data_IF_704020336314
#
_entry.id   IF_704020336314
#
_cell.length_a   1.000
_cell.length_b   1.000
_cell.length_c   1.000
_cell.angle_alpha   90.00
_cell.angle_beta   90.00
_cell.angle_gamma   90.00
#
_symmetry.space_group_name_H-M   'P 1'
#
loop_
_entity.id
_entity.type
_entity.pdbx_description
1 polymer ?
#
# COMPACT_ATOMS: atom_id res chain seq x y z
N UNK A 1 0.27 -67.90 -6.85
CA UNK A 1 1.14 -67.08 -7.62
C UNK A 1 0.17 -66.05 -8.49
N UNK A 2 -0.98 -66.39 -8.97
CA UNK A 2 -2.23 -65.48 -9.64
C UNK A 2 -2.46 -63.93 -8.56
N UNK A 3 -3.13 -64.44 -7.90
CA UNK A 3 -3.90 -63.22 -6.42
C UNK A 3 -2.57 -62.06 -6.16
N UNK A 4 -1.52 -62.72 -6.53
CA UNK A 4 -0.53 -61.32 -5.62
C UNK A 4 -0.06 -60.82 -7.29
N UNK A 5 0.04 -60.90 -8.12
CA UNK A 5 0.20 -60.37 -9.69
C UNK A 5 -1.28 -59.63 -9.90
N UNK A 6 -2.49 -60.21 -9.68
CA UNK A 6 -3.43 -59.31 -9.50
C UNK A 6 -3.76 -58.30 -8.46
N UNK A 7 -3.46 -58.35 -7.41
CA UNK A 7 -2.72 -57.15 -6.50
C UNK A 7 -2.19 -56.30 -6.84
N UNK A 8 -1.22 -56.31 -7.46
CA UNK A 8 0.01 -55.84 -7.35
C UNK A 8 -0.45 -54.73 -9.28
N UNK A 9 -1.00 -55.28 -9.63
CA UNK A 9 -1.92 -54.92 -11.32
C UNK A 9 -2.54 -53.66 -10.80
N UNK A 10 -3.51 -54.00 -9.56
CA UNK A 10 -4.89 -53.32 -9.47
C UNK A 10 -4.46 -51.90 -8.78
N UNK A 11 -3.53 -52.11 -8.27
CA UNK A 11 -2.32 -51.46 -6.76
C UNK A 11 -1.81 -49.91 -7.77
N UNK A 12 -0.83 -50.83 -8.84
CA UNK A 12 -0.53 -49.76 -9.78
C UNK A 12 -1.31 -49.14 -10.13
N UNK A 13 -2.21 -49.59 -10.90
CA UNK A 13 -3.27 -48.76 -11.86
C UNK A 13 -3.83 -47.81 -11.21
N UNK A 14 -4.25 -47.97 -9.65
CA UNK A 14 -4.80 -47.13 -8.58
C UNK A 14 -3.85 -45.79 -8.42
N UNK A 15 -2.46 -46.42 -8.47
CA UNK A 15 -1.46 -45.54 -7.77
C UNK A 15 -0.78 -44.91 -9.42
N UNK A 16 -1.16 -45.12 -10.64
CA UNK A 16 -0.67 -44.44 -12.09
C UNK A 16 -2.06 -42.99 -12.09
N UNK A 17 -3.38 -43.72 -11.92
CA UNK A 17 -4.47 -42.97 -11.85
C UNK A 17 -4.22 -41.61 -11.19
N UNK A 18 -4.04 -41.94 -9.98
CA UNK A 18 -3.86 -40.30 -8.45
C UNK A 18 -2.74 -40.15 -8.85
N UNK A 19 -1.72 -40.09 -9.76
CA UNK A 19 -0.75 -39.83 -10.48
C UNK A 19 -1.09 -38.68 -11.11
N UNK A 20 -1.89 -39.42 -12.11
CA UNK A 20 -2.47 -38.75 -13.43
C UNK A 20 -3.82 -37.51 -12.91
N UNK A 21 -4.17 -38.29 -11.92
CA UNK A 21 -4.98 -36.89 -11.44
C UNK A 21 -4.62 -35.57 -10.71
N UNK A 22 -3.17 -36.36 -9.97
CA UNK A 22 -2.78 -34.94 -9.51
C UNK A 22 -2.18 -34.47 -10.71
N UNK A 23 -1.40 -34.82 -11.71
CA UNK A 23 -0.88 -33.95 -12.37
C UNK A 23 -2.06 -33.15 -13.51
N UNK A 24 -2.91 -33.60 -13.27
CA UNK A 24 -3.99 -32.44 -14.33
C UNK A 24 -5.15 -31.75 -13.16
N UNK A 25 -4.91 -31.83 -11.92
CA UNK A 25 -5.65 -30.75 -11.00
C UNK A 25 -4.60 -29.46 -10.74
N UNK A 26 -2.78 -30.23 -10.98
CA UNK A 26 -1.43 -29.14 -10.85
C UNK A 26 -2.02 -28.38 -12.34
N UNK A 27 -2.05 -28.91 -13.09
CA UNK A 27 -2.22 -27.96 -14.73
C UNK A 27 -3.45 -27.38 -14.84
N UNK A 28 -4.25 -28.11 -13.88
CA UNK A 28 -5.54 -27.06 -14.42
C UNK A 28 -5.89 -25.87 -13.63
N UNK A 29 -4.83 -26.13 -12.20
CA UNK A 29 -4.59 -25.00 -11.40
C UNK A 29 -3.56 -23.84 -11.85
N UNK A 30 -2.66 -24.25 -12.80
CA UNK A 30 -1.91 -23.47 -13.94
C UNK A 30 -3.09 -22.74 -14.66
N UNK A 31 -3.11 -23.44 -15.44
CA UNK A 31 -3.75 -23.30 -16.52
C UNK A 31 -4.94 -21.92 -15.79
N UNK A 32 -5.64 -22.15 -15.18
CA UNK A 32 -6.60 -21.28 -14.61
C UNK A 32 -6.11 -20.12 -14.02
N UNK A 33 -5.08 -20.38 -13.24
CA UNK A 33 -3.70 -19.52 -12.63
C UNK A 33 -3.26 -18.51 -14.01
N UNK A 34 -3.33 -18.62 -14.94
CA UNK A 34 -2.64 -18.19 -15.92
C UNK A 34 -3.91 -17.23 -16.59
N UNK A 35 -5.13 -17.83 -16.75
CA UNK A 35 -6.02 -17.19 -17.58
C UNK A 35 -6.71 -16.38 -16.66
N UNK A 36 -6.68 -16.14 -15.69
CA UNK A 36 -7.30 -15.58 -14.18
C UNK A 36 -6.04 -14.25 -14.82
N UNK A 37 -4.85 -14.57 -14.28
CA UNK A 37 -3.88 -13.56 -14.37
C UNK A 37 -3.81 -12.15 -15.58
N UNK A 38 -4.25 -13.46 -17.04
CA UNK A 38 -3.97 -12.34 -18.20
C UNK A 38 -5.19 -11.41 -18.03
N UNK A 39 -6.50 -11.54 -18.02
CA UNK A 39 -7.29 -10.52 -17.97
C UNK A 39 -6.90 -9.60 -16.78
N UNK A 40 -6.35 -9.21 -16.18
CA UNK A 40 -6.08 -8.18 -15.17
C UNK A 40 -7.65 -8.30 -14.37
N UNK A 41 -8.44 -9.09 -14.41
CA UNK A 41 -9.71 -9.16 -13.67
C UNK A 41 -9.69 -10.86 -12.87
N UNK A 42 -9.34 -10.00 -11.63
CA UNK A 42 -9.88 -10.27 -10.32
C UNK A 42 -11.26 -10.57 -10.24
N UNK A 43 -11.82 -11.60 -10.27
CA UNK A 43 -13.27 -12.16 -10.60
C UNK A 43 -13.71 -12.07 -9.18
N UNK A 44 -13.39 -11.52 -8.17
CA UNK A 44 -13.98 -11.66 -6.87
C UNK A 44 -12.39 -10.36 -6.16
N UNK A 45 -11.98 -9.53 -6.02
CA UNK A 45 -11.22 -8.61 -5.72
C UNK A 45 -11.47 -8.16 -4.21
N UNK A 46 -12.99 -8.56 -4.39
CA UNK A 46 -13.69 -8.37 -2.38
C UNK A 46 -13.38 -9.85 -1.47
N UNK A 47 -13.38 -10.60 -2.25
CA UNK A 47 -13.01 -12.07 -2.19
C UNK A 47 -11.50 -12.30 -1.88
N UNK A 48 -10.62 -11.91 -2.28
CA UNK A 48 -9.02 -12.28 -2.11
C UNK A 48 -8.95 -11.26 -1.09
N UNK A 49 -9.31 -9.72 -0.93
CA UNK A 49 -9.11 -9.29 0.65
C UNK A 49 -9.54 -9.63 1.51
N UNK A 50 -11.08 -10.06 1.92
CA UNK A 50 -11.27 -11.03 2.83
C UNK A 50 -10.37 -12.03 3.24
N UNK A 51 -9.83 -13.30 2.34
CA UNK A 51 -9.19 -13.67 2.85
C UNK A 51 -7.80 -13.63 3.45
N UNK A 52 -7.28 -12.39 2.83
CA UNK A 52 -6.23 -11.84 3.06
C UNK A 52 -6.33 -11.21 4.34
N UNK A 53 -7.15 -10.82 4.84
CA UNK A 53 -7.48 -9.89 5.70
C UNK A 53 -7.73 -11.17 7.05
N UNK A 54 -8.26 -12.17 6.75
CA UNK A 54 -8.50 -13.39 7.88
C UNK A 54 -7.46 -13.99 7.70
N UNK A 55 -6.17 -14.47 7.02
CA UNK A 55 -5.11 -14.80 7.57
C UNK A 55 -4.30 -14.01 7.65
N UNK A 56 -4.31 -12.68 7.88
CA UNK A 56 -3.64 -11.56 8.52
C UNK A 56 -2.64 -12.37 9.77
N UNK A 57 -3.39 -12.78 11.01
CA UNK A 57 -3.31 -13.21 12.00
C UNK A 57 -2.36 -13.91 12.07
N UNK A 58 -3.18 -15.49 11.79
CA UNK A 58 -2.47 -16.68 11.65
C UNK A 58 -1.28 -16.35 11.27
N UNK A 59 -0.82 -15.92 9.89
CA UNK A 59 0.17 -15.75 9.34
C UNK A 59 1.64 -15.12 9.81
N UNK A 60 0.18 -13.79 10.28
CA UNK A 60 1.73 -12.92 11.75
C UNK A 60 2.16 -14.01 12.68
N UNK A 61 1.78 -14.59 13.20
CA UNK A 61 1.94 -15.71 14.32
C UNK A 61 2.61 -16.65 13.80
N UNK A 62 2.61 -17.27 12.99
CA UNK A 62 2.87 -18.20 11.97
C UNK A 62 4.59 -17.99 11.89
N UNK A 63 4.97 -16.96 11.21
CA UNK A 63 5.97 -16.32 10.88
C UNK A 63 6.88 -15.57 12.15
N UNK A 64 6.11 -15.04 12.96
CA UNK A 64 7.45 -15.23 14.55
C UNK A 64 7.74 -15.89 15.15
N UNK A 65 6.61 -17.32 14.91
CA UNK A 65 7.05 -18.30 15.39
C UNK A 65 8.08 -19.23 14.87
N UNK A 66 8.43 -19.15 13.78
CA UNK A 66 9.52 -19.62 12.85
C UNK A 66 10.64 -18.85 13.04
N UNK A 67 10.55 -17.38 13.53
CA UNK A 67 11.91 -16.58 13.12
C UNK A 67 11.98 -16.06 12.51
N UNK A 68 10.55 -15.64 11.85
CA UNK A 68 10.28 -15.48 9.96
C UNK A 68 9.99 -14.12 10.45
N UNK A 69 11.23 -13.10 9.31
CA UNK A 69 10.56 -11.44 9.67
C UNK A 69 9.25 -11.24 9.17
N UNK A 70 8.67 -10.42 10.38
CA UNK A 70 7.14 -10.69 10.70
C UNK A 70 6.21 -9.58 9.38
N UNK A 71 7.34 -8.72 9.32
CA UNK A 71 7.65 -7.57 8.04
C UNK A 71 6.88 -7.88 7.00
N UNK A 72 7.70 -9.00 6.50
CA UNK A 72 6.84 -9.88 5.19
C UNK A 72 5.74 -10.14 4.66
N UNK A 73 4.49 -9.96 6.12
CA UNK A 73 3.10 -10.31 5.88
C UNK A 73 2.62 -8.96 5.65
N UNK A 74 2.95 -8.17 6.19
CA UNK A 74 2.65 -6.63 6.25
C UNK A 74 3.24 -5.96 5.00
N UNK A 75 4.21 -6.37 4.29
CA UNK A 75 4.86 -5.91 2.85
C UNK A 75 3.70 -6.78 1.57
N UNK A 76 3.44 -8.19 1.60
CA UNK A 76 2.61 -8.86 1.16
C UNK A 76 1.32 -7.80 1.14
N UNK A 77 0.72 -7.81 1.93
CA UNK A 77 -0.64 -7.25 2.78
C UNK A 77 -0.74 -5.45 2.21
N UNK A 78 -0.07 -4.94 2.02
CA UNK A 78 0.41 -3.88 1.07
C UNK A 78 0.45 -3.98 0.11
N UNK A 79 1.08 -4.41 -0.86
CA UNK A 79 1.25 -4.62 -2.45
C UNK A 79 0.33 -5.43 -2.70
N UNK A 80 -0.67 -6.42 -2.61
CA UNK A 80 -2.08 -6.88 -2.35
C UNK A 80 -3.19 -5.70 -2.81
N UNK A 81 -2.57 -4.84 -1.53
CA UNK A 81 -3.84 -4.20 -1.42
C UNK A 81 -3.86 -2.98 -2.49
N UNK A 82 -2.66 -2.40 -2.58
CA UNK A 82 -2.04 -1.65 -3.94
C UNK A 82 -2.46 -1.83 -5.24
N UNK A 83 -2.27 -3.37 -5.26
CA UNK A 83 -2.61 -4.00 -6.83
C UNK A 83 -4.01 -3.84 -7.14
N UNK A 84 -4.76 -4.46 -5.93
CA UNK A 84 -6.27 -4.66 -6.21
C UNK A 84 -7.39 -3.07 -6.06
N UNK A 85 -6.53 -2.44 -5.87
CA UNK A 85 -7.03 -0.90 -5.72
C UNK A 85 -7.23 -0.30 -6.82
N UNK A 86 -5.76 -0.45 -7.52
CA UNK A 86 -4.46 0.57 -8.07
C UNK A 86 -5.56 1.52 -9.24
N UNK A 87 -6.22 0.64 -10.25
CA UNK A 87 -7.61 0.62 -11.17
C UNK A 87 -8.57 1.98 -11.28
N UNK A 88 -9.16 1.58 -9.34
CA UNK A 88 -10.08 2.09 -8.60
C UNK A 88 -9.83 3.28 -8.59
N UNK A 89 -8.57 3.63 -7.66
CA UNK A 89 -8.03 4.94 -7.06
C UNK A 89 -7.71 5.75 -8.18
N UNK A 90 -6.88 5.35 -9.56
CA UNK A 90 -6.65 6.04 -10.80
C UNK A 90 -8.05 6.65 -11.12
N UNK A 91 -9.53 6.08 -11.16
CA UNK A 91 -10.03 6.51 -11.88
C UNK A 91 -10.80 7.62 -10.69
N UNK A 92 -10.34 7.43 -9.93
CA UNK A 92 -11.12 8.91 -8.95
C UNK A 92 -10.81 10.43 -9.03
N UNK A 93 -11.28 10.98 -9.05
CA UNK A 93 -11.29 12.64 -8.94
C UNK A 93 -9.91 12.74 -8.25
N UNK A 94 -9.44 13.72 -8.28
CA UNK A 94 -8.25 14.25 -7.03
C UNK A 94 -8.62 14.68 -5.61
N UNK A 95 -10.03 15.81 -6.55
CA UNK A 95 -10.71 16.43 -4.84
C UNK A 95 -11.30 15.40 -4.25
N UNK A 96 -11.59 13.92 -4.61
CA UNK A 96 -12.44 12.64 -4.11
C UNK A 96 -11.19 12.11 -3.46
N UNK A 97 -9.97 12.43 -2.80
CA UNK A 97 -8.97 11.85 -2.23
C UNK A 97 -8.20 12.81 -1.02
N UNK A 98 -8.26 11.77 0.01
CA UNK A 98 -7.17 12.03 1.10
C UNK A 98 -5.59 11.82 0.91
N UNK A 99 -4.78 12.06 1.01
CA UNK A 99 -3.35 12.18 1.67
C UNK A 99 -3.13 11.75 3.19
N UNK A 100 -2.40 10.46 3.51
CA UNK A 100 -2.16 10.74 5.18
C UNK A 100 -0.99 10.55 5.08
N UNK A 101 -0.01 11.40 5.97
CA UNK A 101 1.37 10.98 6.56
C UNK A 101 1.59 11.19 7.47
N UNK A 102 2.58 10.44 7.58
CA UNK A 102 2.96 10.00 9.11
C UNK A 102 4.10 11.47 10.10
N UNK A 103 3.60 11.77 11.34
CA UNK A 103 4.46 12.38 11.69
C UNK A 103 5.61 12.38 12.37
N UNK A 104 6.05 10.89 11.97
CA UNK A 104 7.65 10.46 11.89
C UNK A 104 8.62 11.30 11.12
N UNK A 105 7.63 11.61 9.95
CA UNK A 105 8.62 12.42 8.58
C UNK A 105 9.88 13.75 9.08
N UNK A 106 8.32 14.26 10.10
CA UNK A 106 8.96 15.91 10.76
C UNK A 106 10.05 15.76 11.57
N UNK A 107 10.39 16.74 10.77
CA UNK A 107 12.14 17.75 11.57
C UNK A 107 11.57 17.33 13.14
N UNK A 108 12.72 17.69 14.14
CA UNK A 108 12.43 17.49 15.59
C UNK A 108 11.66 18.98 16.17
N UNK A 109 12.35 20.31 14.92
CA UNK A 109 11.94 21.66 15.28
C UNK A 109 10.99 21.86 14.35
N UNK A 110 10.06 20.68 14.07
CA UNK A 110 8.78 20.91 13.54
C UNK A 110 7.82 21.67 14.16
N UNK A 111 7.28 23.04 13.94
CA UNK A 111 6.62 24.05 14.69
C UNK A 111 5.00 23.66 14.18
N UNK A 112 4.28 22.45 13.92
CA UNK A 112 3.19 21.79 13.74
C UNK A 112 2.23 21.32 15.01
N UNK A 113 1.16 22.09 15.19
CA UNK A 113 -0.17 22.30 16.28
C UNK A 113 -0.88 20.67 16.03
N UNK A 114 -1.07 19.99 17.17
CA UNK A 114 -1.89 18.74 17.19
C UNK A 114 -3.46 19.61 17.42
N UNK A 115 -4.13 19.23 16.06
CA UNK A 115 -5.94 19.36 16.00
C UNK A 115 -6.49 18.09 16.01
N UNK A 116 -7.72 18.26 16.19
CA UNK A 116 -8.81 16.81 15.96
C UNK A 116 -8.14 15.78 14.80
N UNK A 117 -8.23 16.42 13.96
CA UNK A 117 -7.89 15.03 12.66
C UNK A 117 -6.41 15.31 12.50
N UNK A 118 -5.76 15.66 12.56
CA UNK A 118 -4.03 15.28 12.88
C UNK A 118 -2.93 17.26 13.36
N UNK A 119 -2.08 17.05 12.45
CA UNK A 119 -0.75 17.74 12.97
C UNK A 119 -1.12 19.19 11.93
N UNK A 120 -1.17 20.24 11.87
CA UNK A 120 -1.57 21.31 11.30
C UNK A 120 -0.02 21.47 10.65
N UNK A 121 0.33 21.62 9.37
CA UNK A 121 2.02 21.57 8.53
C UNK A 121 1.44 22.71 8.48
N UNK A 122 2.16 24.07 8.72
CA UNK A 122 2.23 25.15 8.55
C UNK A 122 3.45 25.27 7.02
N UNK A 123 3.94 24.50 6.95
CA UNK A 123 4.84 24.80 5.65
C UNK A 123 6.31 25.05 5.88
N UNK A 124 6.73 25.22 6.79
CA UNK A 124 8.17 25.75 7.89
C UNK A 124 9.32 25.40 6.97
N UNK A 125 9.23 23.97 5.50
CA UNK A 125 10.02 23.68 5.34
C UNK A 125 11.27 22.55 5.60
N UNK A 126 11.17 22.49 6.89
CA UNK A 126 12.01 21.56 7.42
C UNK A 126 12.28 20.27 7.40
N UNK A 127 11.24 19.79 6.90
CA UNK A 127 10.93 18.22 6.73
C UNK A 127 10.05 17.91 5.24
N UNK A 128 10.23 16.62 4.93
CA UNK A 128 9.53 16.68 2.74
C UNK A 128 7.90 16.67 3.39
N UNK A 129 7.66 16.80 4.23
CA UNK A 129 6.29 16.80 4.23
C UNK A 129 5.26 17.75 3.79
N UNK A 130 6.05 19.60 3.73
CA UNK A 130 5.47 20.80 3.69
C UNK A 130 5.51 20.22 1.58
N UNK A 131 6.50 20.18 1.15
CA UNK A 131 7.10 19.96 -0.07
C UNK A 131 5.22 18.82 -1.00
N UNK A 132 5.41 17.67 0.08
CA UNK A 132 4.54 17.27 -0.75
C UNK A 132 3.05 17.38 -0.28
N UNK A 133 2.68 18.14 0.76
CA UNK A 133 1.59 18.51 1.11
C UNK A 133 1.27 19.79 0.08
N UNK A 134 2.63 20.67 -0.33
CA UNK A 134 2.06 21.45 -1.68
C UNK A 134 2.00 20.70 -2.37
N UNK A 135 2.42 19.24 -3.03
CA UNK A 135 1.87 18.98 -4.57
C UNK A 135 0.58 18.58 -4.58
N UNK A 136 -0.06 18.10 -3.03
CA UNK A 136 -1.01 17.02 -3.20
C UNK A 136 -2.22 18.04 -3.34
N UNK A 137 -2.21 18.80 -2.65
CA UNK A 137 -2.91 19.85 -2.50
C UNK A 137 -3.23 20.88 -3.96
N UNK A 138 -2.58 20.90 -4.69
CA UNK A 138 -2.21 21.97 -5.62
C UNK A 138 -3.08 21.03 -7.05
N UNK A 139 -3.08 19.74 -6.56
CA UNK A 139 -3.86 19.02 -7.99
C UNK A 139 -5.33 18.54 -7.12
N UNK A 140 -5.47 18.99 -6.10
CA UNK A 140 -7.42 18.90 -5.44
C UNK A 140 -6.77 17.50 -4.22
N UNK A 141 -5.75 16.96 -3.83
CA UNK A 141 -6.34 16.23 -2.75
C UNK A 141 -6.57 17.09 -0.98
N UNK A 142 -7.27 16.01 -0.25
CA UNK A 142 -6.79 17.06 0.87
C UNK A 142 -5.51 16.41 1.71
N UNK A 143 -4.81 16.76 2.64
CA UNK A 143 -3.89 16.37 3.06
C UNK A 143 -3.94 16.49 4.64
N UNK A 144 -3.76 14.88 5.64
CA UNK A 144 -3.77 14.81 7.08
C UNK A 144 -2.44 14.40 7.41
N UNK A 145 -1.72 14.99 8.53
CA UNK A 145 -0.28 14.93 9.30
C UNK A 145 -0.80 13.85 10.26
N UNK A 146 -0.71 12.79 10.97
CA UNK A 146 -1.65 12.09 11.82
C UNK A 146 0.22 11.52 12.84
N UNK A 147 -0.38 11.47 14.16
CA UNK A 147 0.41 10.83 14.92
C UNK A 147 0.41 9.22 14.89
N UNK A 148 -0.54 8.82 14.91
CA UNK A 148 -1.13 7.51 14.39
C UNK A 148 -2.31 7.58 14.20
N UNK A 149 -2.58 5.73 14.29
CA UNK A 149 -4.11 5.66 13.20
C UNK A 149 -5.37 5.51 14.02
N UNK A 150 -5.07 6.15 15.35
CA UNK A 150 -6.15 6.57 16.31
C UNK A 150 -7.07 8.13 15.29
N UNK A 151 -6.38 8.39 14.30
CA UNK A 151 -6.96 9.89 13.80
C UNK A 151 -7.75 9.41 12.88
N UNK A 152 -7.56 8.20 12.27
CA UNK A 152 -7.94 7.56 10.88
C UNK A 152 -9.84 7.82 11.38
N UNK A 153 -9.75 7.56 12.44
CA UNK A 153 -11.59 7.19 12.10
C UNK A 153 -11.93 9.04 12.37
N UNK A 154 -11.82 9.45 13.06
CA UNK A 154 -11.79 10.37 13.10
C UNK A 154 -11.95 11.48 11.84
N UNK A 155 -10.93 11.31 10.85
CA UNK A 155 -10.90 11.89 9.66
C UNK A 155 -11.84 11.66 8.65
N UNK A 156 -12.38 10.09 8.96
CA UNK A 156 -13.41 9.66 8.05
C UNK A 156 -14.90 10.14 8.24
N UNK A 157 -14.90 9.90 9.60
CA UNK A 157 -16.17 11.45 10.07
C UNK A 157 -16.13 12.40 9.86
N UNK A 158 -15.48 13.29 10.15
CA UNK A 158 -15.19 14.85 9.50
C UNK A 158 -14.97 15.08 7.75
N UNK A 159 -14.51 13.98 7.43
CA UNK A 159 -14.63 14.18 6.17
C UNK A 159 -14.96 13.23 4.80
N UNK A 160 -15.37 13.98 3.72
CA UNK A 160 -15.74 12.80 2.58
C UNK A 160 -14.54 12.83 1.75
N UNK A 161 -14.12 11.64 1.89
CA UNK A 161 -13.36 11.27 0.37
C UNK A 161 -13.94 9.57 -0.13
N UNK A 162 -13.32 9.38 -1.30
CA UNK A 162 -13.53 8.22 -1.99
C UNK A 162 -12.19 6.89 -2.29
N UNK A 163 -11.01 7.67 -2.30
CA UNK A 163 -9.76 7.14 -2.02
C UNK A 163 -8.96 7.75 -1.57
N UNK A 164 -7.59 7.20 -0.80
CA UNK A 164 -7.18 7.32 0.15
C UNK A 164 -5.45 6.99 -0.02
N UNK A 165 -4.32 7.56 -0.06
CA UNK A 165 -3.24 7.30 -0.11
C UNK A 165 -2.87 7.11 1.18
N UNK A 166 -1.74 6.60 1.66
CA UNK A 166 -1.71 6.57 2.59
C UNK A 166 0.42 6.34 3.18
N UNK A 167 0.81 7.26 3.63
CA UNK A 167 2.48 6.84 3.98
C UNK A 167 3.19 6.17 5.05
N UNK A 168 3.50 5.44 5.33
CA UNK A 168 3.57 4.77 6.43
C UNK A 168 4.67 3.70 7.01
N UNK A 169 5.27 2.78 7.84
CA UNK A 169 5.72 2.18 7.62
C UNK A 169 4.90 0.42 7.12
N UNK A 170 5.15 -0.60 6.80
CA UNK A 170 4.23 -1.86 6.70
C UNK A 170 3.12 -2.48 7.49
N UNK A 171 3.68 -2.68 8.74
CA UNK A 171 2.60 -2.51 9.34
C UNK A 171 1.38 -1.27 9.91
N UNK A 172 1.81 -0.05 9.91
CA UNK A 172 0.83 0.64 9.97
C UNK A 172 -0.41 0.56 8.77
N UNK A 173 0.57 0.67 7.64
CA UNK A 173 -0.08 0.54 6.12
C UNK A 173 -0.99 -0.47 6.03
N UNK A 174 -0.41 -1.49 6.39
CA UNK A 174 -1.16 -2.72 6.12
C UNK A 174 -2.86 -2.39 7.16
N UNK A 175 -2.39 -2.52 8.52
CA UNK A 175 -3.87 -2.44 8.94
C UNK A 175 -4.39 -0.94 9.03
N UNK A 176 -4.20 0.26 7.95
CA UNK A 176 -4.42 1.46 7.98
C UNK A 176 -5.18 0.82 7.11
N UNK A 177 -5.17 0.24 5.69
CA UNK A 177 -5.55 -0.14 4.35
C UNK A 177 -6.69 -1.53 4.73
N UNK A 178 -6.81 -2.10 5.57
CA UNK A 178 -7.47 -2.84 6.18
C UNK A 178 -8.91 -2.60 6.35
N UNK A 179 -8.62 -1.23 7.57
CA UNK A 179 -9.86 -0.79 8.00
C UNK A 179 -10.67 0.61 7.29
N UNK A 180 -9.62 0.96 5.90
CA UNK A 180 -10.00 1.08 4.94
C UNK A 180 -10.07 1.22 3.88
N UNK A 181 -10.15 -0.23 3.63
CA UNK A 181 -10.82 -1.13 2.17
C UNK A 181 -12.17 -0.30 1.56
N UNK A 182 -12.70 0.15 2.03
CA UNK A 182 -13.77 0.75 1.46
C UNK A 182 -13.85 1.78 0.27
N UNK A 183 -12.52 2.39 0.70
CA UNK A 183 -12.30 3.83 0.32
C UNK A 183 -10.95 3.50 -0.75
N UNK A 184 -10.90 2.66 -1.30
CA UNK A 184 -9.66 2.16 -2.74
C UNK A 184 -8.65 2.46 -2.56
N UNK A 185 -7.68 2.00 -0.76
CA UNK A 185 -6.80 2.31 -0.19
C UNK A 185 -5.33 1.70 -1.44
N UNK A 186 -4.64 3.35 -1.36
CA UNK A 186 -3.01 3.19 -1.97
C UNK A 186 -1.95 3.28 -0.40
N UNK A 187 -1.27 2.88 -0.44
CA UNK A 187 -0.19 2.95 0.26
C UNK A 187 1.35 3.07 -0.63
N UNK A 188 2.50 3.88 0.07
CA UNK A 188 3.76 4.48 -0.09
C UNK A 188 4.71 4.23 0.92
N UNK A 189 4.99 2.96 0.95
CA UNK A 189 6.18 2.39 2.40
C UNK A 189 6.95 3.25 2.82
N UNK A 190 7.66 3.47 3.61
CA UNK A 190 8.78 4.45 4.21
C UNK A 190 9.76 3.71 3.58
N UNK A 191 10.82 4.19 3.25
CA UNK A 191 12.66 3.60 2.91
C UNK A 191 13.07 3.37 4.52
N UNK A 192 12.96 4.08 5.40
CA UNK A 192 13.08 4.13 6.66
C UNK A 192 12.67 4.13 7.32
N UNK A 193 12.32 3.09 7.91
CA UNK A 193 11.28 2.83 9.70
C UNK A 193 11.42 3.37 10.54
N UNK A 194 10.31 3.46 11.86
CA UNK A 194 10.80 4.38 12.93
C UNK A 194 9.40 4.99 13.20
N UNK A 195 10.11 5.65 14.75
CA UNK A 195 9.11 6.60 15.10
C UNK A 195 9.73 7.89 14.98
N UNK A 196 10.90 8.15 14.38
CA UNK A 196 11.78 9.31 15.23
C UNK A 196 12.24 9.32 13.35
N UNK A 197 12.49 10.58 12.54
CA UNK A 197 12.90 11.01 11.59
C UNK A 197 13.05 9.82 9.91
N UNK A 198 12.04 9.25 10.11
CA UNK A 198 11.63 8.52 8.64
C UNK A 198 12.31 8.97 7.56
N UNK A 199 12.12 7.94 6.71
CA UNK A 199 12.11 8.51 5.68
C UNK A 199 11.52 8.04 3.99
N UNK A 200 11.21 8.91 3.10
CA UNK A 200 9.87 8.21 2.20
C UNK A 200 10.76 8.45 0.88
N UNK A 201 10.60 7.99 -0.08
CA UNK A 201 10.81 8.15 -1.54
C UNK A 201 9.51 9.35 -1.93
N UNK A 202 10.28 10.53 -2.49
CA UNK A 202 9.52 11.85 -2.62
C UNK A 202 8.27 11.30 -4.60
N UNK A 203 9.86 10.70 -4.90
CA UNK A 203 8.99 9.99 -6.52
C UNK A 203 8.16 9.19 -6.06
N UNK A 204 8.30 7.96 -5.27
CA UNK A 204 7.15 6.90 -5.45
C UNK A 204 5.89 7.53 -4.68
N UNK A 205 6.02 8.75 -4.01
CA UNK A 205 4.65 9.37 -3.75
C UNK A 205 3.84 10.07 -4.75
N UNK A 206 4.60 10.65 -5.24
CA UNK A 206 4.49 11.55 -7.17
C UNK A 206 4.01 10.76 -7.96
N UNK A 207 4.44 9.67 -8.19
CA UNK A 207 3.72 8.71 -8.89
C UNK A 207 2.62 8.00 -8.48
N UNK A 208 2.32 7.85 -7.57
CA UNK A 208 1.06 8.11 -6.83
C UNK A 208 -0.10 8.44 -6.65
N UNK A 209 0.26 10.00 -6.81
CA UNK A 209 -0.92 10.94 -7.26
C UNK A 209 -1.15 11.15 -8.60
N UNK A 210 -0.23 10.51 -9.80
CA UNK A 210 -0.12 10.42 -10.90
C UNK A 210 0.34 12.14 -11.40
N UNK A 211 1.48 12.55 -10.98
CA UNK A 211 2.60 13.43 -11.28
C UNK A 211 3.88 13.08 -11.79
N UNK A 212 3.61 11.99 -12.89
CA UNK A 212 4.44 11.24 -14.00
C UNK A 212 5.34 12.37 -14.65
N UNK A 213 4.86 13.43 -15.09
CA UNK A 213 5.71 14.38 -16.22
C UNK A 213 6.38 15.32 -15.23
N UNK A 214 6.66 15.24 -13.87
CA UNK A 214 7.72 15.72 -12.90
C UNK A 214 8.92 16.00 -13.08
N UNK A 215 8.77 14.19 -12.66
CA UNK A 215 9.78 13.57 -12.31
C UNK A 215 10.76 13.51 -13.81
N UNK A 216 10.12 13.59 -14.98
CA UNK A 216 11.13 13.69 -16.32
C UNK A 216 12.05 15.03 -16.52
N UNK A 217 11.72 16.49 -16.09
CA UNK A 217 12.29 17.49 -15.86
C UNK A 217 13.65 17.26 -15.27
N UNK A 218 14.75 17.08 -16.57
CA UNK A 218 16.39 17.27 -15.69
C UNK A 218 16.74 18.45 -14.85
N UNK A 219 17.08 19.13 -13.67
CA UNK A 219 17.17 19.71 -13.15
C UNK A 219 18.52 20.73 -14.08
N UNK A 220 17.71 21.52 -15.06
CA UNK A 220 18.46 22.77 -15.18
C UNK A 220 17.32 23.81 -15.18
N UNK A 221 18.29 24.76 -14.67
CA UNK A 221 18.49 26.08 -14.51
C UNK A 221 17.18 26.54 -14.13
N UNK A 222 17.16 27.35 -12.77
CA UNK A 222 16.58 28.32 -12.14
C UNK A 222 17.23 28.75 -11.12
N UNK A 223 18.76 29.79 -11.37
CA UNK A 223 19.27 30.69 -10.80
C UNK A 223 19.06 31.75 -10.24
N UNK A 224 18.81 32.16 -9.38
CA UNK A 224 18.85 33.68 -8.50
C UNK A 224 17.37 34.13 -8.46
N UNK A 225 17.23 34.36 -7.32
CA UNK A 225 16.16 34.82 -6.58
C UNK A 225 16.88 36.57 -6.22
N UNK A 226 16.61 37.79 -7.19
CA UNK A 226 16.84 39.18 -6.60
C UNK A 226 16.09 39.35 -5.53
N UNK A 227 16.68 39.54 -3.88
CA UNK A 227 16.16 39.78 -3.25
C UNK A 227 15.57 41.71 -3.38
N UNK A 228 14.67 41.74 -2.60
CA UNK A 228 14.37 43.03 -2.52
C UNK A 228 14.51 43.78 -1.59
N UNK A 229 15.61 44.40 -1.22
CA UNK A 229 15.42 45.49 -0.16
C UNK A 229 15.19 46.71 -0.46
N UNK A 230 14.18 47.10 0.70
CA UNK A 230 13.39 48.95 0.56
C UNK A 230 14.82 49.48 0.95
N UNK A 231 15.00 50.71 0.10
CA UNK A 231 15.22 51.84 0.50
C UNK A 231 15.66 53.03 -0.25
N UNK A 232 15.12 54.01 -0.32
CA UNK A 232 15.59 55.31 -0.92
C UNK A 232 15.07 55.73 -2.18
#
# INVERSE_FOLDING_TARGET
MTMISEFYQIFGQLVFLAGVGILVMLASSLFLGRLLLNEDRLIFPRLLLITVDMFYGPFKKFSETLGLNSRIVDQIGVEVRNKINEKRFKSIDPHDKALVLPHCLRNPECEARLERTGLICTGCNRCIIGKIKERAEAIGYTVFVIPGSTFIKKIVEEHRFKAVLGVACYQDLNLAMMKLSRFSPQGVPLLRDGCFKTKVDFRAVLEKMGLEGEIRRPKTCMSQVPGKTPEQ
#
